data_IF_906902304546
#
_entry.id   IF_906902304546
#
_cell.length_a   1.000
_cell.length_b   1.000
_cell.length_c   1.000
_cell.angle_alpha   90.00
_cell.angle_beta   90.00
_cell.angle_gamma   90.00
#
_symmetry.space_group_name_H-M   'P 1'
#
loop_
_entity.id
_entity.type
_entity.pdbx_description
1 polymer ?
#
# COMPACT_ATOMS: atom_id res chain seq x y z
N UNK A 1 31.61 56.04 -62.11
CA UNK A 1 30.35 55.78 -61.20
C UNK A 1 30.40 54.49 -61.21
N UNK A 2 30.56 53.78 -59.69
CA UNK A 2 30.82 52.58 -58.89
C UNK A 2 30.06 52.24 -58.06
N UNK A 3 28.89 51.65 -58.13
CA UNK A 3 27.95 51.58 -57.04
C UNK A 3 28.39 50.41 -55.95
N UNK A 4 28.37 50.86 -54.26
CA UNK A 4 28.99 49.62 -53.28
C UNK A 4 27.47 49.43 -52.94
N UNK A 5 27.13 47.82 -53.06
CA UNK A 5 25.48 47.78 -52.49
C UNK A 5 26.28 47.84 -51.14
N UNK A 6 24.97 48.03 -49.78
CA UNK A 6 24.87 48.41 -48.60
C UNK A 6 24.42 46.56 -48.36
N UNK A 7 25.34 46.19 -47.80
CA UNK A 7 24.52 44.54 -46.83
C UNK A 7 23.53 45.30 -45.17
N UNK A 8 22.88 44.90 -45.17
CA UNK A 8 21.51 45.02 -44.27
C UNK A 8 21.88 44.24 -43.91
N UNK A 9 22.47 44.23 -42.25
CA UNK A 9 22.21 43.11 -41.27
C UNK A 9 21.24 42.79 -40.21
N UNK A 10 20.50 41.93 -40.22
CA UNK A 10 19.56 41.46 -40.20
C UNK A 10 19.70 41.33 -38.58
N UNK A 11 19.01 41.80 -37.52
CA UNK A 11 19.33 41.56 -36.25
C UNK A 11 18.07 40.08 -36.03
N UNK A 12 18.39 39.36 -36.08
CA UNK A 12 17.29 38.05 -35.50
C UNK A 12 17.38 38.05 -33.60
N UNK A 13 16.29 38.65 -33.11
CA UNK A 13 15.79 38.74 -32.06
C UNK A 13 15.50 37.90 -31.08
N UNK A 14 16.32 36.79 -30.84
CA UNK A 14 15.79 35.57 -30.67
C UNK A 14 15.49 35.78 -28.93
N UNK A 15 13.79 34.99 -29.18
CA UNK A 15 12.72 35.76 -28.17
C UNK A 15 12.99 34.70 -27.50
N UNK A 16 13.64 34.58 -26.56
CA UNK A 16 13.87 34.08 -25.22
C UNK A 16 12.51 33.54 -24.88
N UNK A 17 11.72 32.69 -25.26
CA UNK A 17 10.27 32.10 -24.96
C UNK A 17 10.25 31.37 -23.54
N UNK A 18 10.11 31.64 -22.61
CA UNK A 18 10.25 30.78 -21.29
C UNK A 18 9.70 29.73 -21.43
N UNK A 19 9.81 28.48 -21.42
CA UNK A 19 9.11 27.47 -21.83
C UNK A 19 8.95 27.19 -20.45
N UNK A 20 7.85 27.21 -20.45
CA UNK A 20 6.41 27.15 -18.96
C UNK A 20 7.18 25.71 -18.96
N UNK A 21 7.95 24.91 -17.76
CA UNK A 21 8.02 24.01 -17.63
C UNK A 21 6.88 23.52 -16.97
N UNK A 22 6.37 22.33 -17.48
CA UNK A 22 4.58 22.36 -16.81
C UNK A 22 4.71 21.98 -15.63
N UNK A 23 4.08 23.03 -14.63
CA UNK A 23 4.44 22.62 -13.34
C UNK A 23 3.57 21.50 -12.99
N UNK A 24 3.84 20.80 -11.84
CA UNK A 24 3.33 19.97 -10.90
C UNK A 24 2.45 20.37 -10.39
N UNK A 25 1.37 19.27 -10.44
CA UNK A 25 0.40 19.96 -9.78
C UNK A 25 0.33 18.35 -8.85
N UNK A 26 0.62 18.22 -7.41
CA UNK A 26 -0.09 17.55 -6.87
C UNK A 26 -1.05 16.80 -6.00
N UNK A 27 -2.06 17.89 -6.73
CA UNK A 27 -3.51 17.31 -6.63
C UNK A 27 -4.38 17.66 -5.11
N UNK A 28 -3.56 18.83 -4.38
CA UNK A 28 -4.54 19.30 -3.45
C UNK A 28 -5.33 20.45 -4.01
N UNK A 29 -6.31 20.74 -3.55
CA UNK A 29 -7.29 21.09 -3.72
C UNK A 29 -7.26 22.46 -2.46
N UNK A 30 -6.20 22.52 -1.40
CA UNK A 30 -6.10 23.04 -0.02
C UNK A 30 -7.83 23.21 0.99
N UNK A 31 -9.04 22.49 0.33
CA UNK A 31 -9.85 22.42 1.58
C UNK A 31 -9.39 21.89 3.18
N UNK A 32 -8.24 21.15 3.26
CA UNK A 32 -8.03 20.68 4.80
C UNK A 32 -7.21 21.88 5.06
N UNK A 33 -7.01 23.15 4.44
CA UNK A 33 -6.04 24.09 4.91
C UNK A 33 -4.79 23.55 5.76
N UNK A 34 -3.80 24.12 6.28
CA UNK A 34 -2.33 23.49 6.55
C UNK A 34 -2.44 22.91 7.57
N UNK A 35 -1.92 21.61 7.37
CA UNK A 35 -1.27 20.59 8.10
C UNK A 35 -0.23 21.15 9.68
N UNK A 36 -0.78 21.34 10.36
CA UNK A 36 0.34 21.34 11.56
C UNK A 36 0.27 21.15 12.73
N UNK A 37 1.66 19.74 13.17
CA UNK A 37 1.58 18.91 14.42
C UNK A 37 2.63 19.82 14.91
N UNK A 38 2.38 20.14 16.11
CA UNK A 38 3.21 20.49 17.03
C UNK A 38 3.50 19.77 18.38
N UNK A 39 2.35 18.91 18.30
CA UNK A 39 2.59 17.17 19.45
C UNK A 39 2.16 16.54 18.86
N UNK A 40 2.11 15.32 19.39
CA UNK A 40 1.90 14.11 19.14
C UNK A 40 0.37 13.99 18.76
N UNK A 41 0.55 13.42 17.71
CA UNK A 41 -1.47 13.72 16.80
C UNK A 41 -1.54 12.21 16.38
N UNK A 42 -3.09 11.80 16.66
CA UNK A 42 -3.30 11.08 15.51
C UNK A 42 -4.00 11.27 15.07
N UNK A 43 -4.39 11.30 13.45
CA UNK A 43 -5.34 12.08 12.39
C UNK A 43 -6.11 10.42 11.78
N UNK A 44 -7.48 10.98 11.92
CA UNK A 44 -8.62 9.82 11.55
C UNK A 44 -8.37 9.81 9.93
N UNK A 45 -7.93 8.98 9.21
CA UNK A 45 -7.88 8.92 7.64
C UNK A 45 -9.14 8.98 7.11
N UNK A 46 -9.10 10.28 5.85
CA UNK A 46 -10.63 10.45 5.52
C UNK A 46 -11.02 9.18 4.37
N UNK A 47 -12.41 8.74 3.93
CA UNK A 47 -12.66 7.96 3.58
C UNK A 47 -11.84 7.42 1.83
N UNK A 48 -11.29 8.65 1.35
CA UNK A 48 -10.42 8.17 -0.03
C UNK A 48 -9.54 7.99 0.37
N UNK A 49 -8.86 8.31 1.69
CA UNK A 49 -7.57 8.40 2.10
C UNK A 49 -6.54 9.91 1.97
N UNK A 50 -7.31 10.91 1.33
CA UNK A 50 -6.78 12.18 1.22
C UNK A 50 -7.11 13.44 1.59
N UNK A 51 -5.52 13.84 2.55
CA UNK A 51 -5.79 15.06 3.06
C UNK A 51 -5.13 16.10 2.15
N UNK A 52 -6.14 17.52 1.79
CA UNK A 52 -5.49 18.93 0.70
C UNK A 52 -5.18 19.78 1.45
N UNK A 53 -3.73 19.51 1.81
CA UNK A 53 -3.09 20.33 2.69
C UNK A 53 -2.85 22.02 1.50
N UNK A 54 -3.00 22.45 2.74
CA UNK A 54 -2.33 23.83 1.40
C UNK A 54 -0.57 23.84 1.93
N UNK A 55 -0.19 23.57 3.28
CA UNK A 55 1.20 23.55 4.03
C UNK A 55 1.14 22.08 4.89
N UNK A 56 2.16 21.57 5.08
CA UNK A 56 2.26 20.33 5.79
C UNK A 56 3.32 20.77 7.09
N UNK A 57 3.58 20.95 8.09
CA UNK A 57 4.98 20.84 9.01
C UNK A 57 4.52 19.79 10.01
N UNK A 58 5.20 18.66 10.23
CA UNK A 58 5.66 17.80 11.45
C UNK A 58 6.57 18.76 12.29
N UNK A 59 6.74 19.44 13.74
CA UNK A 59 7.60 19.95 14.51
C UNK A 59 8.77 18.61 14.73
N UNK A 60 10.18 18.87 14.77
CA UNK A 60 11.15 17.98 15.38
C UNK A 60 10.52 17.60 16.62
N UNK A 61 10.61 16.35 17.10
CA UNK A 61 10.56 15.32 18.39
C UNK A 61 8.64 15.10 18.87
N UNK A 62 8.01 15.02 17.47
CA UNK A 62 6.72 15.05 17.67
C UNK A 62 6.23 13.44 16.80
N UNK A 63 5.27 12.65 16.81
CA UNK A 63 4.70 11.95 16.23
C UNK A 63 3.57 12.45 15.42
N UNK A 64 3.34 12.20 14.07
CA UNK A 64 1.86 11.97 13.45
C UNK A 64 1.57 10.50 13.19
N UNK A 65 0.39 10.28 13.39
CA UNK A 65 0.01 8.91 13.15
C UNK A 65 -1.25 8.69 12.96
N UNK A 66 -2.18 7.30 12.45
CA UNK A 66 -3.47 7.65 11.62
C UNK A 66 -4.29 6.43 12.42
N UNK A 67 -4.96 6.80 12.56
CA UNK A 67 -6.96 5.51 12.75
C UNK A 67 -6.99 5.28 11.41
N UNK A 68 -7.03 4.02 10.89
CA UNK A 68 -7.21 3.45 9.57
C UNK A 68 -9.18 3.47 9.74
N UNK A 69 -9.29 4.21 8.11
CA UNK A 69 -10.58 4.45 7.78
C UNK A 69 -11.29 2.83 7.77
N UNK A 70 -12.44 2.59 7.60
CA UNK A 70 -13.11 0.90 7.60
C UNK A 70 -12.47 0.36 5.98
N UNK A 71 -12.08 0.79 5.04
CA UNK A 71 -11.45 0.08 3.90
C UNK A 71 -9.80 -0.02 3.92
N UNK A 72 -9.35 0.73 5.29
CA UNK A 72 -7.79 0.50 5.56
C UNK A 72 -6.63 1.22 4.27
N UNK A 73 -7.49 2.41 3.75
CA UNK A 73 -6.95 3.00 2.40
C UNK A 73 -5.93 3.67 2.64
N UNK A 74 -4.62 3.68 1.75
CA UNK A 74 -3.57 4.22 1.73
C UNK A 74 -3.61 5.66 2.31
N UNK A 75 -2.42 6.67 2.84
CA UNK A 75 -2.80 7.53 3.21
C UNK A 75 -1.79 8.71 2.46
N UNK A 76 -2.81 9.44 1.58
CA UNK A 76 -2.23 10.74 0.68
C UNK A 76 -1.91 12.15 1.26
N UNK A 77 -0.93 12.41 1.87
CA UNK A 77 -0.84 13.94 1.82
C UNK A 77 -0.13 14.76 0.77
N UNK A 78 -1.43 15.85 0.09
CA UNK A 78 -0.72 16.49 -0.86
C UNK A 78 -1.15 18.03 -0.65
N UNK A 79 -0.16 19.27 -0.61
CA UNK A 79 0.21 20.24 -0.67
C UNK A 79 0.25 20.92 -1.62
N UNK A 80 -0.21 22.29 -1.39
CA UNK A 80 -0.19 23.12 -2.38
C UNK A 80 1.32 23.72 -2.48
N UNK A 81 1.71 23.83 -1.21
CA UNK A 81 3.28 24.35 -0.91
C UNK A 81 4.09 23.52 -0.13
N UNK A 82 4.73 24.83 0.64
CA UNK A 82 5.99 23.13 1.04
C UNK A 82 5.49 22.09 1.98
N UNK A 83 6.09 21.24 2.25
CA UNK A 83 6.41 20.18 3.38
C UNK A 83 7.86 20.04 4.38
N UNK A 84 7.27 20.23 5.19
CA UNK A 84 8.51 20.25 6.12
C UNK A 84 7.89 19.01 7.14
N UNK A 85 8.96 17.79 7.37
CA UNK A 85 8.97 16.79 8.29
C UNK A 85 10.08 16.51 9.11
N UNK A 86 9.98 17.18 10.44
CA UNK A 86 11.77 17.45 10.98
C UNK A 86 11.10 16.19 12.23
N UNK A 87 9.72 15.52 12.39
CA UNK A 87 9.15 15.02 13.41
C UNK A 87 9.04 13.45 12.95
N UNK A 88 8.85 12.74 13.06
CA UNK A 88 7.94 11.30 12.92
C UNK A 88 6.62 11.25 12.26
N UNK A 89 6.52 10.28 10.93
CA UNK A 89 5.55 10.10 10.53
C UNK A 89 5.16 8.57 10.60
N UNK A 90 4.28 7.78 11.75
CA UNK A 90 4.10 6.43 11.56
C UNK A 90 3.14 5.70 11.01
N UNK A 91 3.36 4.95 10.08
CA UNK A 91 2.09 4.09 9.60
C UNK A 91 2.17 2.50 9.83
N UNK A 92 2.77 2.21 10.61
CA UNK A 92 3.68 0.93 10.80
C UNK A 92 2.56 0.21 11.18
N UNK A 93 3.09 -1.40 11.04
CA UNK A 93 1.70 -2.23 11.18
C UNK A 93 1.83 -2.78 12.84
N UNK A 94 1.38 -3.54 13.38
CA UNK A 94 1.45 -4.17 15.15
C UNK A 94 1.95 -5.94 14.91
N UNK A 95 2.39 -5.94 15.77
CA UNK A 95 2.34 -7.67 15.78
C UNK A 95 1.14 -8.46 16.43
N UNK A 96 1.04 -9.43 16.38
CA UNK A 96 0.06 -10.38 16.38
C UNK A 96 -0.06 -10.65 18.19
N UNK A 97 -1.60 -11.45 18.55
CA UNK A 97 -1.24 -11.61 20.01
C UNK A 97 -1.85 -13.51 20.13
N UNK A 98 -1.95 -13.86 21.01
CA UNK A 98 -2.90 -14.71 20.93
C UNK A 98 -4.12 -15.43 21.08
N UNK A 99 -4.62 -14.78 20.25
CA UNK A 99 -6.67 -14.28 19.54
C UNK A 99 -6.49 -13.54 18.76
N UNK A 100 -5.87 -12.76 17.93
CA UNK A 100 -5.99 -12.06 16.80
C UNK A 100 -4.30 -11.64 16.02
N UNK A 101 -4.84 -11.71 14.91
CA UNK A 101 -3.24 -11.35 14.00
C UNK A 101 -2.93 -9.99 14.11
N UNK A 102 -2.02 -9.01 13.79
CA UNK A 102 -1.27 -7.79 13.81
C UNK A 102 -2.23 -6.95 13.40
N UNK A 103 -2.48 -5.87 13.38
CA UNK A 103 -3.27 -4.69 13.07
C UNK A 103 -2.17 -4.46 11.97
N UNK A 104 -2.73 -3.89 10.98
CA UNK A 104 -2.11 -3.59 9.60
C UNK A 104 -2.01 -1.58 9.92
N UNK A 105 -0.77 -1.30 9.54
CA UNK A 105 -0.82 0.34 9.21
C UNK A 105 -2.08 0.57 8.38
N UNK A 106 -2.11 2.09 8.10
CA UNK A 106 -3.14 2.33 7.08
C UNK A 106 -2.51 2.75 5.74
N UNK A 107 -3.45 1.84 4.84
CA UNK A 107 -3.28 0.75 3.48
C UNK A 107 -2.58 -0.14 3.70
N UNK A 108 -2.36 -0.85 4.69
CA UNK A 108 -1.33 -1.90 4.46
C UNK A 108 -2.61 -3.30 4.84
N UNK A 109 -2.26 -4.39 5.13
CA UNK A 109 -2.77 -6.01 5.06
C UNK A 109 -2.67 -6.22 7.30
N UNK A 110 -3.87 -7.12 7.69
CA UNK A 110 -3.46 -7.32 8.87
C UNK A 110 -2.82 -8.91 8.78
N UNK A 111 -2.19 -9.25 9.55
CA UNK A 111 -2.05 -10.52 10.03
C UNK A 111 -3.16 -11.99 10.29
N UNK A 112 -2.81 -13.22 10.19
CA UNK A 112 -3.42 -14.19 10.17
C UNK A 112 -3.72 -14.77 11.78
N UNK A 113 -5.01 -14.71 12.21
CA UNK A 113 -5.51 -15.44 12.99
C UNK A 113 -4.75 -16.65 13.87
N UNK A 114 -4.00 -16.53 15.35
CA UNK A 114 -3.70 -18.14 15.69
C UNK A 114 -4.61 -19.24 15.27
N UNK A 115 -4.08 -20.17 15.40
CA UNK A 115 -4.34 -21.41 15.66
C UNK A 115 -5.45 -21.71 17.43
N UNK A 116 -6.24 -22.20 17.60
CA UNK A 116 -7.10 -22.34 18.97
C UNK A 116 -7.10 -23.50 19.14
N UNK A 117 -6.38 -24.68 18.79
CA UNK A 117 -6.53 -26.08 19.14
C UNK A 117 -6.56 -26.84 17.99
N UNK A 118 -6.51 -28.24 18.09
CA UNK A 118 -6.42 -29.29 16.91
C UNK A 118 -7.17 -29.29 15.80
N UNK A 119 -8.57 -28.74 15.73
CA UNK A 119 -9.59 -28.49 15.34
C UNK A 119 -9.82 -26.89 14.44
N UNK A 120 -8.79 -25.99 14.93
CA UNK A 120 -9.36 -24.66 14.42
C UNK A 120 -7.57 -24.57 13.71
N UNK A 121 -7.53 -24.30 12.78
CA UNK A 121 -6.06 -24.10 12.53
C UNK A 121 -6.02 -22.53 12.18
N UNK A 122 -4.47 -22.26 12.17
CA UNK A 122 -4.09 -20.65 12.04
C UNK A 122 -4.60 -20.41 10.72
N UNK A 123 -5.35 -19.11 10.57
CA UNK A 123 -5.09 -18.26 9.26
C UNK A 123 -4.41 -17.90 8.64
N UNK A 124 -4.75 -17.73 7.58
CA UNK A 124 -3.00 -16.90 7.29
C UNK A 124 -3.62 -15.41 6.78
N UNK A 125 -2.39 -14.68 6.53
CA UNK A 125 -2.11 -13.43 6.94
C UNK A 125 -3.15 -12.80 5.72
N UNK A 126 -3.44 -11.33 5.33
CA UNK A 126 -4.11 -10.66 4.49
C UNK A 126 -3.21 -9.69 3.57
N UNK A 127 -3.62 -9.68 2.14
CA UNK A 127 -2.75 -8.75 1.12
C UNK A 127 -2.42 -9.75 0.07
N UNK A 128 -1.62 -9.44 -1.41
CA UNK A 128 -1.56 -10.02 -2.10
C UNK A 128 -0.18 -10.78 -1.88
N UNK A 129 0.55 -10.53 -0.85
CA UNK A 129 1.66 -11.25 -0.35
C UNK A 129 1.78 -11.52 1.14
N UNK A 130 0.41 -11.99 1.34
CA UNK A 130 0.49 -12.82 2.85
C UNK A 130 1.38 -14.11 3.05
N UNK A 131 1.70 -14.10 4.00
CA UNK A 131 1.82 -15.17 4.67
C UNK A 131 0.94 -16.61 5.43
N UNK A 132 1.03 -17.46 4.69
CA UNK A 132 0.15 -18.56 5.39
C UNK A 132 0.12 -18.99 6.74
N UNK A 133 -0.36 -19.44 7.10
CA UNK A 133 -0.43 -19.87 8.48
C UNK A 133 -0.17 -21.44 8.54
N UNK A 134 0.43 -21.74 9.74
CA UNK A 134 1.49 -22.98 9.71
C UNK A 134 1.76 -23.31 11.38
N UNK A 135 2.96 -23.82 10.99
CA UNK A 135 3.27 -24.31 12.73
C UNK A 135 3.90 -23.05 13.37
N UNK A 136 3.65 -23.25 14.73
CA UNK A 136 4.33 -22.00 15.87
C UNK A 136 5.50 -22.71 15.54
N UNK A 137 6.72 -22.83 14.76
CA UNK A 137 7.76 -22.86 14.70
C UNK A 137 9.03 -22.45 13.60
N UNK A 138 9.82 -22.45 13.61
CA UNK A 138 10.92 -22.28 12.30
C UNK A 138 11.30 -23.09 11.12
N UNK A 139 10.50 -24.15 10.84
CA UNK A 139 10.62 -24.95 10.43
C UNK A 139 9.80 -24.68 8.72
N UNK A 140 10.54 -25.78 8.00
CA UNK A 140 9.24 -25.28 6.83
C UNK A 140 7.76 -25.19 6.32
N UNK A 141 7.19 -26.29 7.67
CA UNK A 141 5.93 -25.62 7.83
C UNK A 141 5.87 -24.57 8.72
N UNK A 142 6.18 -24.12 9.41
CA UNK A 142 6.00 -22.99 10.11
C UNK A 142 5.61 -21.94 9.57
N UNK A 143 4.88 -21.03 10.78
CA UNK A 143 3.83 -20.15 9.76
C UNK A 143 4.72 -19.46 8.70
N UNK A 144 3.71 -18.35 7.88
CA UNK A 144 4.83 -17.91 7.16
C UNK A 144 5.23 -16.12 7.06
N UNK A 145 5.76 -15.38 7.16
CA UNK A 145 6.33 -13.74 6.92
C UNK A 145 5.35 -12.99 5.68
N UNK A 146 5.00 -12.30 5.72
CA UNK A 146 4.08 -11.43 4.47
C UNK A 146 5.46 -10.81 3.64
N UNK A 147 5.45 -11.19 2.87
CA UNK A 147 6.05 -10.53 1.71
C UNK A 147 5.88 -8.92 0.93
N UNK A 148 6.72 -8.33 0.25
CA UNK A 148 6.30 -7.21 -0.57
C UNK A 148 7.33 -6.56 -1.68
N UNK A 149 8.36 -6.12 -1.36
CA UNK A 149 9.41 -5.37 -1.85
C UNK A 149 10.02 -6.10 -2.42
N UNK A 150 10.73 -7.00 -1.46
CA UNK A 150 11.65 -8.17 -0.98
C UNK A 150 10.70 -9.42 -0.60
N UNK A 151 11.32 -10.71 -1.00
CA UNK A 151 10.83 -12.23 -0.22
C UNK A 151 11.43 -11.61 1.14
N UNK A 152 10.34 -12.09 2.39
CA UNK A 152 10.67 -12.34 3.65
C UNK A 152 12.32 -13.15 3.67
N UNK A 153 13.30 -12.63 4.81
CA UNK A 153 15.11 -12.23 4.48
C UNK A 153 15.52 -13.76 5.34
N UNK A 154 14.60 -14.07 6.20
CA UNK A 154 14.69 -15.58 7.14
C UNK A 154 13.82 -16.24 7.06
N UNK A 155 14.13 -17.18 7.56
CA UNK A 155 13.40 -18.46 8.03
C UNK A 155 13.66 -19.35 7.03
N UNK A 156 12.69 -20.71 7.13
CA UNK A 156 12.80 -21.65 6.18
C UNK A 156 11.55 -22.31 5.94
N UNK A 157 10.41 -21.18 6.60
CA UNK A 157 9.28 -21.63 5.71
C UNK A 157 8.35 -21.33 4.57
N UNK A 158 7.81 -22.74 3.30
CA UNK A 158 8.14 -22.54 2.45
C UNK A 158 6.15 -22.24 2.58
N UNK A 159 5.54 -21.39 3.76
CA UNK A 159 4.65 -20.54 3.70
C UNK A 159 4.66 -19.28 3.52
N UNK A 160 5.91 -18.57 3.03
CA UNK A 160 6.42 -16.92 2.88
C UNK A 160 5.10 -16.70 2.07
N UNK A 161 5.13 -15.51 2.18
CA UNK A 161 4.39 -14.85 1.06
C UNK A 161 5.62 -14.44 -0.16
N UNK A 162 4.82 -14.03 -1.25
CA UNK A 162 5.43 -13.49 -2.48
C UNK A 162 5.78 -12.09 -2.40
N UNK A 163 6.29 -11.29 -3.15
CA UNK A 163 6.71 -10.25 -3.66
C UNK A 163 5.43 -9.85 -4.76
N UNK A 164 5.15 -8.35 -4.38
CA UNK A 164 4.26 -7.69 -5.29
C UNK A 164 4.19 -6.26 -5.21
N UNK A 165 3.04 -6.09 -6.20
CA UNK A 165 3.37 -3.86 -6.50
C UNK A 165 4.54 -3.47 -7.03
N UNK A 166 4.19 -2.31 -7.84
CA UNK A 166 5.12 -1.75 -8.82
C UNK A 166 6.34 -1.32 -8.10
N UNK A 167 7.78 -1.18 -8.29
CA UNK A 167 8.82 -0.28 -7.78
C UNK A 167 8.43 1.42 -8.20
N UNK A 168 7.10 1.77 -9.33
CA UNK A 168 6.60 3.06 -9.08
C UNK A 168 5.79 3.56 -8.04
N UNK A 169 4.90 2.35 -7.51
CA UNK A 169 4.05 2.79 -6.25
C UNK A 169 3.17 3.60 -7.24
N UNK A 170 2.30 2.52 -8.19
CA UNK A 170 1.35 3.22 -8.57
C UNK A 170 0.52 1.99 -8.95
N UNK A 171 -0.71 1.74 -8.74
CA UNK A 171 -1.24 2.57 -7.17
C UNK A 171 -0.64 1.92 -6.03
N UNK A 172 -1.03 3.16 -5.11
CA UNK A 172 -0.11 3.08 -4.09
C UNK A 172 -0.87 1.67 -3.20
N UNK A 173 0.44 0.97 -2.44
CA UNK A 173 -0.73 -0.41 -1.53
C UNK A 173 0.55 -0.38 -0.37
N UNK A 174 -0.12 -1.08 0.67
CA UNK A 174 1.08 -1.09 1.49
C UNK A 174 1.09 -2.61 1.73
N UNK A 175 2.12 -2.88 3.15
CA UNK A 175 2.62 -4.37 3.47
C UNK A 175 1.60 -5.03 3.45
N UNK A 176 2.04 -6.74 3.39
CA UNK A 176 0.81 -7.73 3.75
C UNK A 176 1.12 -8.53 5.19
N UNK A 177 0.00 -8.97 5.40
CA UNK A 177 0.44 -10.12 6.70
C UNK A 177 0.94 -10.93 6.40
N UNK A 178 1.66 -11.31 8.10
CA UNK A 178 2.00 -12.64 7.88
C UNK A 178 0.85 -13.54 8.50
N UNK A 179 1.12 -15.46 8.50
CA UNK A 179 0.06 -15.93 8.47
C UNK A 179 0.38 -16.02 10.30
N UNK A 180 -1.03 -16.98 10.79
CA UNK A 180 -0.76 -17.46 12.16
C UNK A 180 0.01 -18.72 12.18
N UNK A 181 0.40 -18.78 13.68
CA UNK A 181 0.80 -19.88 13.84
C UNK A 181 0.06 -20.89 14.97
N UNK A 182 0.30 -22.34 14.80
CA UNK A 182 -0.67 -23.53 15.70
C UNK A 182 -0.03 -23.12 16.94
N UNK A 183 -1.48 -23.62 17.60
CA UNK A 183 -0.84 -23.95 19.65
C UNK A 183 -2.35 -23.94 19.79
N UNK A 184 -2.64 -23.94 21.08
CA UNK A 184 -3.55 -23.62 22.34
C UNK A 184 -3.40 -22.51 23.63
N UNK A 185 -3.06 -21.75 23.65
CA UNK A 185 -3.30 -21.13 22.09
C UNK A 185 -1.87 -20.83 21.49
N UNK A 186 -2.48 -20.34 19.94
CA UNK A 186 -1.25 -19.89 18.83
C UNK A 186 -1.22 -18.45 19.14
N UNK A 187 -0.59 -18.05 18.21
CA UNK A 187 0.38 -16.87 17.84
C UNK A 187 -0.12 -16.13 16.57
N UNK A 188 -0.98 -14.90 16.35
CA UNK A 188 -1.54 -14.53 15.42
C UNK A 188 -0.02 -13.81 14.57
N UNK A 189 -0.17 -13.55 13.31
CA UNK A 189 0.93 -12.86 12.48
C UNK A 189 0.88 -11.63 12.41
N UNK A 190 1.80 -10.86 11.83
CA UNK A 190 2.31 -9.54 12.07
C UNK A 190 1.75 -8.80 10.80
N UNK A 191 0.89 -8.14 11.28
CA UNK A 191 -0.04 -6.65 10.42
C UNK A 191 1.61 -6.11 9.15
N UNK A 192 1.02 -6.08 7.87
CA UNK A 192 1.62 -5.34 7.06
C UNK A 192 1.81 -3.83 7.28
N UNK A 193 3.16 -3.12 7.07
CA UNK A 193 3.40 -1.92 7.19
C UNK A 193 2.18 -1.19 6.17
N UNK A 194 2.03 0.58 6.24
CA UNK A 194 1.05 0.96 6.25
C UNK A 194 1.51 1.57 4.75
N UNK A 195 0.96 2.69 3.92
CA UNK A 195 1.24 2.95 2.65
C UNK A 195 0.76 4.40 2.91
N UNK A 196 2.12 5.86 2.31
CA UNK A 196 1.24 6.48 2.70
C UNK A 196 2.46 7.58 1.32
N UNK A 197 1.81 8.20 0.31
CA UNK A 197 2.04 9.29 -0.56
C UNK A 197 1.85 10.33 -0.15
N UNK A 198 3.43 11.22 0.19
CA UNK A 198 3.64 12.76 0.19
C UNK A 198 3.55 13.51 -0.98
N UNK A 199 3.20 14.65 -1.53
CA UNK A 199 3.22 15.42 -2.62
C UNK A 199 2.77 16.54 -2.41
N UNK A 200 3.78 17.72 -3.02
CA UNK A 200 4.05 19.12 -2.51
C UNK A 200 4.08 19.86 -4.19
N UNK A 201 3.41 20.72 -4.75
CA UNK A 201 3.69 21.52 -6.09
C UNK A 201 5.30 21.96 -5.92
N UNK A 202 5.48 22.07 -5.09
CA UNK A 202 7.36 22.76 -4.56
C UNK A 202 7.98 22.21 -4.35
N UNK A 203 8.03 21.82 -2.97
CA UNK A 203 8.83 21.27 -2.13
C UNK A 203 8.38 20.53 -1.11
N UNK A 204 9.57 19.45 -0.71
CA UNK A 204 9.37 18.24 0.43
C UNK A 204 10.93 18.89 1.23
N UNK A 205 10.97 19.04 1.98
CA UNK A 205 12.17 19.14 3.44
C UNK A 205 11.97 18.10 4.07
N UNK A 206 12.56 17.14 4.47
CA UNK A 206 12.74 16.00 5.33
C UNK A 206 14.26 15.65 6.26
N UNK A 207 14.12 16.02 7.75
CA UNK A 207 15.05 16.01 8.75
C UNK A 207 14.67 15.01 9.03
N UNK A 208 13.35 14.22 9.56
CA UNK A 208 12.72 13.59 10.75
C UNK A 208 12.82 12.23 10.09
N UNK A 209 11.38 11.52 10.58
CA UNK A 209 11.81 10.12 10.17
C UNK A 209 10.20 9.53 9.48
N UNK A 210 10.18 8.75 8.44
CA UNK A 210 9.23 8.36 7.60
C UNK A 210 9.08 6.89 8.14
N UNK A 211 8.29 5.75 8.93
CA UNK A 211 8.38 4.56 9.07
C UNK A 211 6.94 3.95 8.35
N UNK A 212 6.76 2.90 7.66
CA UNK A 212 5.79 2.27 7.36
C UNK A 212 6.85 0.59 7.57
N UNK A 213 6.41 0.52 8.99
CA UNK A 213 7.50 -0.97 9.13
C UNK A 213 6.28 -1.47 9.64
N UNK A 214 6.76 -3.63 8.99
CA UNK A 214 6.00 -4.43 9.26
C UNK A 214 5.68 -4.40 10.79
N UNK A 215 4.41 -5.52 11.27
CA UNK A 215 4.58 -5.65 12.33
C UNK A 215 4.88 -7.27 13.01
N UNK A 216 5.54 -7.21 14.41
CA UNK A 216 6.50 -8.17 14.24
C UNK A 216 7.01 -8.23 15.99
N UNK A 217 6.83 -9.46 16.25
CA UNK A 217 7.15 -9.35 18.08
C UNK A 217 8.51 -9.05 17.94
N UNK A 218 9.06 -8.22 18.82
CA UNK A 218 10.51 -7.87 19.00
C UNK A 218 11.20 -8.68 19.49
N UNK A 219 10.80 -9.84 20.33
CA UNK A 219 11.70 -10.90 20.21
C UNK A 219 11.40 -12.18 19.42
N UNK A 220 12.74 -12.82 18.67
CA UNK A 220 12.67 -13.91 17.70
C UNK A 220 11.77 -14.70 18.53
N UNK A 221 10.64 -14.75 17.71
CA UNK A 221 9.49 -15.65 18.25
C UNK A 221 10.22 -16.71 17.73
N UNK A 222 9.25 -18.24 17.59
CA UNK A 222 9.61 -19.46 17.15
C UNK A 222 8.80 -19.62 15.60
N UNK A 223 7.95 -19.02 15.98
CA UNK A 223 7.45 -18.62 14.38
C UNK A 223 8.08 -16.98 13.38
N UNK A 224 8.67 -17.34 12.66
CA UNK A 224 9.25 -16.23 11.21
C UNK A 224 7.99 -15.32 10.55
N UNK A 225 6.71 -15.16 11.39
CA UNK A 225 5.67 -14.68 10.46
C UNK A 225 5.87 -13.11 10.71
N UNK A 226 6.51 -12.49 10.66
CA UNK A 226 5.87 -10.72 10.40
C UNK A 226 5.31 -10.17 9.26
N UNK A 227 4.55 -9.71 9.11
CA UNK A 227 4.34 -8.59 8.21
C UNK A 227 4.87 -7.87 7.38
N UNK A 228 5.17 -7.94 6.27
CA UNK A 228 5.90 -7.47 5.40
C UNK A 228 5.80 -5.58 5.58
N UNK A 229 7.47 -4.90 5.27
CA UNK A 229 7.26 -3.76 4.99
C UNK A 229 6.28 -2.22 4.06
N UNK A 230 6.14 -1.49 4.59
CA UNK A 230 4.97 -0.62 3.54
C UNK A 230 5.87 -0.29 2.51
N UNK A 231 4.76 1.10 2.47
CA UNK A 231 5.26 1.93 0.96
C UNK A 231 4.98 3.29 1.64
N UNK A 232 6.53 4.10 0.99
CA UNK A 232 6.93 5.37 1.40
C UNK A 232 6.95 5.91 -0.29
N UNK A 233 5.83 6.71 -0.47
CA UNK A 233 6.21 7.75 -2.13
C UNK A 233 6.23 9.26 -1.58
N UNK A 234 7.81 9.79 -2.08
CA UNK A 234 7.47 11.29 -2.11
C UNK A 234 7.85 12.01 -3.62
N UNK A 235 6.98 12.90 -3.95
CA UNK A 235 6.67 13.59 -5.04
C UNK A 235 6.97 15.33 -5.15
N UNK A 236 7.66 15.62 -5.51
CA UNK A 236 7.97 17.16 -5.63
C UNK A 236 9.07 17.37 -6.61
N UNK A 237 8.63 18.77 -7.01
CA UNK A 237 10.23 19.48 -7.67
C UNK A 237 11.74 19.32 -7.31
N UNK A 238 11.44 19.60 -6.04
CA UNK A 238 12.83 19.44 -4.97
C UNK A 238 12.09 18.96 -3.62
N UNK A 239 13.39 17.26 -3.47
CA UNK A 239 13.27 17.10 -2.37
C UNK A 239 14.86 17.15 -1.67
N UNK A 240 14.54 17.01 -0.19
CA UNK A 240 15.58 17.96 0.33
C UNK A 240 15.94 17.23 2.16
N UNK A 241 17.42 17.09 2.23
CA UNK A 241 17.01 16.96 3.82
C UNK A 241 18.16 16.07 3.78
N UNK A 242 18.24 15.40 5.24
CA UNK A 242 18.96 14.38 5.84
C UNK A 242 18.27 13.25 6.89
N UNK A 243 16.92 12.87 6.90
CA UNK A 243 16.33 12.48 7.11
C UNK A 243 16.24 10.64 7.21
N UNK A 244 15.09 10.08 7.57
CA UNK A 244 14.88 8.65 7.58
C UNK A 244 13.50 7.87 6.99
N UNK A 245 13.68 7.54 6.20
CA UNK A 245 12.79 7.00 5.33
C UNK A 245 12.62 5.18 5.74
N UNK A 246 11.98 4.56 6.43
CA UNK A 246 11.94 3.03 6.85
C UNK A 246 10.73 2.25 6.28
N UNK A 247 10.78 1.29 5.51
CA UNK A 247 9.79 0.08 5.39
C UNK A 247 10.28 -0.89 5.32
N UNK A 248 10.92 -1.42 6.45
CA UNK A 248 11.21 -2.75 6.46
C UNK A 248 10.01 -3.37 7.23
N UNK A 249 10.28 -4.88 6.56
CA UNK A 249 9.37 -6.27 7.02
C UNK A 249 9.91 -6.13 8.62
N UNK A 250 9.48 -6.16 9.70
CA UNK A 250 9.86 -6.46 11.09
C UNK A 250 10.05 -7.97 11.11
N UNK A 251 11.79 -8.16 11.36
CA UNK A 251 11.90 -9.48 11.81
C UNK A 251 12.48 -10.32 10.70
N UNK A 252 11.12 -10.90 10.15
CA UNK A 252 11.22 -11.95 9.44
C UNK A 252 10.50 -11.27 7.69
N UNK A 253 9.61 -10.39 8.21
CA UNK A 253 8.91 -9.83 7.37
C UNK A 253 9.69 -8.81 5.79
N UNK A 254 8.99 -9.55 4.51
CA UNK A 254 9.86 -8.93 3.58
C UNK A 254 9.93 -7.26 3.59
N UNK A 255 10.80 -6.83 2.82
CA UNK A 255 11.03 -5.49 2.51
C UNK A 255 9.93 -4.59 1.62
N UNK A 256 9.67 -3.36 2.35
CA UNK A 256 8.45 -2.65 1.58
C UNK A 256 9.51 -1.97 0.14
N UNK A 257 8.42 -0.39 -0.03
CA UNK A 257 8.96 -0.09 -1.18
C UNK A 257 8.79 1.11 -1.00
N UNK A 258 10.16 1.81 -1.66
CA UNK A 258 10.18 3.71 -1.04
C UNK A 258 10.79 3.92 -3.02
N UNK A 259 9.92 5.11 -2.96
CA UNK A 259 10.13 6.02 -4.34
C UNK A 259 10.14 7.22 -3.99
N UNK A 260 10.82 8.09 -4.58
CA UNK A 260 11.18 9.46 -5.10
C UNK A 260 10.94 9.85 -6.23
N UNK A 261 10.05 10.59 -6.66
CA UNK A 261 10.33 11.25 -8.02
C UNK A 261 10.38 12.91 -7.11
N UNK A 262 11.73 13.43 -8.05
CA UNK A 262 12.04 14.84 -8.07
C UNK A 262 12.91 15.39 -9.26
N UNK A 263 13.05 16.35 -9.48
CA UNK A 263 13.75 17.40 -10.60
C UNK A 263 15.00 18.31 -9.90
N UNK A 264 14.75 18.05 -9.19
CA UNK A 264 16.24 18.63 -8.54
C UNK A 264 16.83 17.63 -7.36
N UNK A 265 17.29 16.99 -7.40
CA UNK A 265 18.66 16.10 -6.47
C UNK A 265 19.93 17.04 -5.64
N UNK A 266 19.62 17.98 -6.18
CA UNK A 266 21.22 18.41 -5.66
C UNK A 266 21.36 18.58 -3.68
N UNK A 267 20.11 18.16 -3.17
CA UNK A 267 19.97 18.52 -1.81
C UNK A 267 19.23 17.27 -1.38
N UNK A 268 19.40 16.38 -2.15
CA UNK A 268 18.68 14.72 -2.02
C UNK A 268 19.49 14.07 -0.68
N UNK A 269 19.59 13.95 0.48
CA UNK A 269 20.33 13.52 1.26
C UNK A 269 19.87 12.51 1.96
N UNK A 270 18.62 11.31 1.73
CA UNK A 270 17.91 11.07 2.47
C UNK A 270 18.51 9.27 2.58
N UNK A 271 18.31 9.02 3.78
CA UNK A 271 18.45 7.24 4.25
C UNK A 271 17.40 7.07 4.21
N UNK A 272 17.78 5.88 3.45
CA UNK A 272 16.35 4.58 3.06
C UNK A 272 16.69 3.39 3.27
N UNK A 273 15.37 2.68 4.14
CA UNK A 273 15.46 1.36 4.54
C UNK A 273 14.31 0.49 4.19
N UNK A 274 13.90 -0.51 3.03
CA UNK A 274 14.76 -0.43 1.98
C UNK A 274 15.71 0.81 1.01
N UNK A 275 15.81 0.47 0.27
CA UNK A 275 17.15 1.22 -0.88
C UNK A 275 15.69 1.64 -1.63
N UNK A 276 16.14 3.50 -2.07
CA UNK A 276 14.90 4.08 -2.45
C UNK A 276 14.31 3.87 -3.83
N UNK A 277 13.77 3.81 -4.78
CA UNK A 277 13.80 3.95 -6.42
C UNK A 277 13.99 5.33 -6.56
N UNK A 278 14.53 5.92 -7.30
CA UNK A 278 14.43 7.81 -7.65
C UNK A 278 14.18 7.71 -9.20
N UNK A 279 12.82 8.10 -9.19
CA UNK A 279 12.79 8.88 -10.67
C UNK A 279 12.24 10.51 -10.71
N UNK A 280 11.83 11.02 -11.99
CA UNK A 280 11.16 12.52 -12.26
C UNK A 280 9.55 12.02 -12.65
N UNK A 281 9.00 10.88 -12.21
CA UNK A 281 7.80 10.91 -12.13
C UNK A 281 6.70 11.93 -11.85
N UNK A 282 7.13 12.79 -12.15
CA UNK A 282 5.70 13.91 -11.60
C UNK A 282 4.19 13.34 -11.47
N UNK A 283 3.65 12.65 -11.06
CA UNK A 283 2.70 11.90 -10.79
C UNK A 283 2.02 11.84 -9.69
N UNK A 284 0.78 11.82 -8.90
CA UNK A 284 0.19 11.33 -7.65
C UNK A 284 -0.63 10.23 -7.88
N UNK A 285 -1.64 10.49 -8.78
CA UNK A 285 -2.76 9.35 -9.18
C UNK A 285 -2.46 9.23 -11.28
N UNK A 286 -2.49 8.07 -11.73
CA UNK A 286 -3.04 7.88 -13.13
C UNK A 286 -4.47 8.59 -13.32
N UNK A 287 -5.09 9.37 -14.43
CA UNK A 287 -5.90 10.19 -14.54
C UNK A 287 -6.57 8.95 -16.26
N UNK A 288 -7.46 8.66 -16.74
CA UNK A 288 -8.07 8.26 -15.38
C UNK A 288 -7.50 7.47 -14.17
N UNK A 289 -8.44 7.22 -12.86
CA UNK A 289 -7.83 6.25 -12.09
C UNK A 289 -8.41 4.67 -11.97
N UNK A 290 -7.51 3.50 -12.58
CA UNK A 290 -8.32 2.30 -12.82
C UNK A 290 -8.78 2.04 -11.37
N UNK A 291 -9.23 0.86 -11.50
CA UNK A 291 -10.24 0.29 -10.42
C UNK A 291 -10.78 -1.08 -10.39
N UNK A 292 -10.73 -1.63 -9.44
CA UNK A 292 -11.59 -2.67 -9.29
C UNK A 292 -12.34 -2.95 -8.22
N UNK A 293 -13.91 -3.31 -8.48
CA UNK A 293 -14.64 -3.72 -7.56
C UNK A 293 -15.10 -5.14 -7.40
N UNK A 294 -15.85 -5.48 -6.47
CA UNK A 294 -16.85 -6.41 -5.71
C UNK A 294 -18.16 -6.24 -6.19
N UNK A 295 -18.99 -6.67 -7.15
CA UNK A 295 -20.44 -6.15 -7.09
C UNK A 295 -21.16 -7.15 -6.50
N UNK A 296 -20.73 -7.83 -6.76
CA UNK A 296 -21.59 -9.43 -5.85
C UNK A 296 -20.66 -10.91 -5.17
N UNK A 297 -21.14 -11.05 -4.22
CA UNK A 297 -20.62 -12.14 -3.46
C UNK A 297 -21.84 -13.11 -3.35
N UNK A 298 -21.75 -14.28 -3.44
CA UNK A 298 -22.23 -15.30 -3.05
C UNK A 298 -23.94 -15.12 -3.03
N UNK A 299 -23.92 -14.29 -3.55
CA UNK A 299 -25.60 -14.02 -4.42
C UNK A 299 -26.05 -12.71 -3.47
N UNK A 300 -25.16 -11.73 -2.95
CA UNK A 300 -25.63 -10.90 -1.88
C UNK A 300 -24.84 -9.12 -2.87
N UNK A 301 -25.89 -8.70 -3.28
CA UNK A 301 -25.62 -7.98 -4.13
C UNK A 301 -24.08 -6.48 -3.58
N UNK A 302 -23.35 -6.03 -4.00
CA UNK A 302 -22.28 -4.87 -3.18
C UNK A 302 -22.66 -3.84 -3.92
N UNK A 303 -22.70 -2.29 -3.69
CA UNK A 303 -22.20 -1.34 -4.29
C UNK A 303 -21.43 -0.94 -5.33
N UNK A 304 -21.10 -0.34 -6.36
CA UNK A 304 -19.74 0.25 -6.68
C UNK A 304 -19.20 1.15 -5.87
N UNK A 305 -17.75 0.94 -5.28
CA UNK A 305 -17.25 1.77 -4.64
C UNK A 305 -17.82 1.37 -3.15
N UNK A 306 -17.85 0.03 -2.66
CA UNK A 306 -18.40 -0.31 -1.10
C UNK A 306 -17.22 0.21 -0.33
N UNK A 307 -17.50 0.64 0.64
CA UNK A 307 -16.10 1.31 1.68
C UNK A 307 -16.18 0.44 2.97
N UNK A 308 -15.90 -0.68 2.52
CA UNK A 308 -15.60 -1.90 3.76
C UNK A 308 -15.33 -2.94 2.18
N UNK A 309 -14.56 -3.76 3.75
CA UNK A 309 -14.28 -5.07 3.29
C UNK A 309 -15.26 -5.99 2.90
N UNK A 310 -15.24 -6.83 1.69
CA UNK A 310 -16.29 -7.46 1.52
C UNK A 310 -15.88 -8.75 2.66
N UNK A 311 -17.06 -9.20 3.15
CA UNK A 311 -17.12 -10.36 4.16
C UNK A 311 -18.19 -12.02 3.53
N UNK A 312 -18.05 -12.63 3.53
CA UNK A 312 -18.70 -13.58 3.35
C UNK A 312 -18.70 -14.68 4.93
N UNK A 313 -19.99 -15.04 4.92
CA UNK A 313 -20.37 -16.65 5.86
C UNK A 313 -21.46 -17.15 5.51
N UNK A 314 -20.94 -17.97 4.54
CA UNK A 314 -22.07 -19.35 4.39
C UNK A 314 -22.46 -19.99 5.21
N UNK A 315 -23.89 -20.08 5.85
CA UNK A 315 -24.69 -20.67 6.60
C UNK A 315 -24.56 -22.10 6.78
N UNK A 316 -24.37 -23.17 7.06
CA UNK A 316 -24.63 -24.74 7.14
C UNK A 316 -25.45 -25.29 6.16
N UNK A 317 -25.00 -26.08 5.24
CA UNK A 317 -26.18 -26.51 4.42
C UNK A 317 -25.80 -26.00 3.03
N UNK A 318 -25.58 -24.76 3.00
CA UNK A 318 -25.34 -23.88 1.85
C UNK A 318 -24.00 -24.59 0.47
N UNK A 319 -25.00 -24.83 -1.07
CA UNK A 319 -23.62 -24.78 -1.69
C UNK A 319 -22.62 -24.11 -1.39
N UNK A 320 -21.39 -25.12 -1.44
CA UNK A 320 -20.21 -24.41 -1.34
C UNK A 320 -20.05 -23.54 -2.61
N UNK A 321 -20.30 -24.14 -3.65
CA UNK A 321 -20.16 -23.29 -4.93
C UNK A 321 -21.00 -22.39 -5.00
N UNK A 322 -20.21 -20.88 -5.15
CA UNK A 322 -20.93 -19.71 -5.34
C UNK A 322 -20.28 -18.66 -6.41
N UNK A 323 -20.80 -17.76 -6.55
CA UNK A 323 -20.54 -16.67 -7.68
C UNK A 323 -19.46 -15.41 -6.83
N UNK A 324 -19.05 -14.90 -7.57
CA UNK A 324 -18.40 -13.90 -7.66
C UNK A 324 -18.35 -12.79 -8.44
N UNK A 325 -19.04 -11.47 -8.71
CA UNK A 325 -19.00 -10.55 -9.80
C UNK A 325 -18.44 -9.28 -9.39
N UNK A 326 -17.15 -9.01 -10.54
CA UNK A 326 -16.43 -8.34 -10.44
C UNK A 326 -16.55 -7.24 -11.64
N UNK A 327 -16.12 -6.24 -11.81
CA UNK A 327 -16.09 -5.24 -12.39
C UNK A 327 -14.12 -4.37 -12.41
N UNK A 328 -13.94 -4.22 -13.70
CA UNK A 328 -12.79 -3.31 -14.12
C UNK A 328 -13.33 -2.21 -14.15
N UNK A 329 -12.72 -1.11 -14.36
CA UNK A 329 -12.48 0.37 -15.13
C UNK A 329 -11.38 1.06 -14.98
N UNK A 330 -11.71 1.81 -15.85
CA UNK A 330 -10.46 2.54 -16.44
C UNK A 330 -9.06 1.86 -17.03
N UNK A 331 -8.80 0.63 -17.53
CA UNK A 331 -7.67 0.14 -17.57
C UNK A 331 -7.28 -0.18 -18.86
N UNK A 332 -8.44 0.15 -19.44
CA UNK A 332 -8.25 0.47 -21.19
C UNK A 332 -7.22 -1.12 -21.58
N UNK A 333 -7.51 -1.78 -21.02
CA UNK A 333 -6.74 -3.32 -21.20
C UNK A 333 -7.46 -4.52 -20.92
N UNK A 334 -6.76 -5.46 -21.37
CA UNK A 334 -7.28 -6.85 -21.03
C UNK A 334 -6.49 -6.91 -19.83
N UNK A 335 -7.16 -7.15 -18.32
CA UNK A 335 -6.73 -6.84 -16.92
C UNK A 335 -6.76 -8.53 -16.25
N UNK A 336 -5.94 -9.10 -16.11
CA UNK A 336 -5.83 -10.18 -15.39
C UNK A 336 -5.88 -9.86 -14.17
N UNK A 337 -6.55 -10.94 -13.41
CA UNK A 337 -6.95 -10.63 -11.81
C UNK A 337 -7.22 -11.85 -11.21
N UNK A 338 -7.23 -12.01 -9.76
CA UNK A 338 -7.59 -13.18 -8.76
C UNK A 338 -8.33 -12.62 -8.22
N UNK A 339 -9.44 -13.79 -7.98
CA UNK A 339 -10.41 -13.13 -6.20
C UNK A 339 -9.75 -14.45 -5.29
N UNK A 340 -9.25 -13.79 -4.35
CA UNK A 340 -8.66 -14.43 -2.93
C UNK A 340 -9.69 -14.34 -2.38
N UNK A 341 -9.97 -15.57 -1.82
CA UNK A 341 -10.97 -15.79 -0.85
C UNK A 341 -10.14 -16.85 0.16
N UNK A 342 -9.97 -15.45 1.53
CA UNK A 342 -9.14 -15.35 2.89
C UNK A 342 -9.94 -15.86 3.99
N UNK A 343 -10.05 -17.11 4.37
CA UNK A 343 -10.81 -17.36 5.28
C UNK A 343 -10.60 -16.87 6.96
N UNK A 344 -10.97 -16.67 7.64
CA UNK A 344 -10.69 -16.45 9.59
C UNK A 344 -9.39 -17.47 9.68
N UNK A 345 -9.73 -18.97 9.65
CA UNK A 345 -9.19 -19.94 9.79
C UNK A 345 -8.51 -20.67 8.26
N UNK A 346 -7.72 -20.73 7.89
CA UNK A 346 -6.89 -22.09 7.35
C UNK A 346 -6.68 -21.20 6.25
N UNK A 347 -6.01 -22.05 4.68
CA UNK A 347 -5.49 -21.38 3.95
C UNK A 347 -6.35 -20.91 3.12
N UNK A 348 -5.91 -19.25 2.20
CA UNK A 348 -6.57 -18.92 1.23
C UNK A 348 -6.50 -19.63 -0.13
N UNK A 349 -7.74 -19.69 -0.67
CA UNK A 349 -8.08 -19.70 -2.07
C UNK A 349 -7.86 -18.57 -3.52
N UNK A 350 -7.37 -18.98 -4.42
CA UNK A 350 -7.73 -17.99 -5.44
C UNK A 350 -8.01 -18.39 -6.94
N UNK A 351 -8.33 -17.65 -7.44
CA UNK A 351 -9.60 -18.04 -8.63
C UNK A 351 -9.31 -17.13 -9.85
N UNK A 352 -7.84 -17.96 -10.77
CA UNK A 352 -7.49 -16.67 -11.73
C UNK A 352 -8.91 -16.24 -12.65
N UNK A 353 -8.84 -14.90 -13.04
CA UNK A 353 -9.18 -14.71 -14.38
C UNK A 353 -8.82 -13.68 -15.02
N UNK A 354 -9.99 -13.18 -16.37
CA UNK A 354 -8.88 -12.44 -16.68
C UNK A 354 -10.27 -11.32 -17.67
N UNK A 355 -10.35 -9.91 -17.42
CA UNK A 355 -11.20 -9.01 -18.07
C UNK A 355 -11.04 -8.00 -19.01
N UNK A 356 -11.98 -8.02 -19.98
CA UNK A 356 -11.54 -7.50 -21.11
C UNK A 356 -11.74 -5.90 -20.78
N UNK A 357 -10.98 -4.66 -20.55
CA UNK A 357 -11.78 -3.80 -20.22
C UNK A 357 -10.99 -2.56 -21.33
N UNK A 358 -10.78 -3.00 -22.66
CA UNK A 358 -10.45 -2.67 -23.87
C UNK A 358 -11.57 -2.13 -24.72
N UNK A 359 -12.66 -2.60 -24.87
CA UNK A 359 -13.81 -2.17 -25.76
C UNK A 359 -14.92 -1.64 -24.84
N UNK A 360 -15.22 -1.78 -23.37
CA UNK A 360 -16.28 -1.94 -22.58
C UNK A 360 -16.10 -1.66 -20.62
N UNK A 361 -16.21 -0.01 -20.60
CA UNK A 361 -15.68 0.33 -19.87
C UNK A 361 -17.42 0.82 -18.72
N UNK A 362 -17.18 0.52 -17.93
CA UNK A 362 -16.72 -0.47 -17.24
C UNK A 362 -16.89 -1.68 -17.96
N UNK A 363 -15.75 -2.87 -17.30
CA UNK A 363 -16.23 -4.17 -17.82
C UNK A 363 -16.75 -5.29 -16.82
N UNK A 364 -17.48 -6.12 -16.80
CA UNK A 364 -17.36 -7.08 -16.17
C UNK A 364 -17.60 -8.42 -16.21
N UNK A 365 -17.33 -9.58 -15.10
CA UNK A 365 -17.26 -11.18 -15.36
C UNK A 365 -17.68 -12.06 -14.04
N UNK A 366 -18.19 -12.68 -14.02
CA UNK A 366 -18.40 -13.56 -12.83
C UNK A 366 -17.51 -15.09 -12.77
N UNK A 367 -17.07 -15.04 -11.61
CA UNK A 367 -15.83 -15.97 -11.05
C UNK A 367 -16.61 -17.15 -10.28
N UNK A 368 -16.59 -18.53 -10.76
CA UNK A 368 -17.33 -19.27 -9.37
C UNK A 368 -16.05 -19.95 -9.01
N UNK A 369 -16.52 -19.33 -7.41
CA UNK A 369 -15.73 -19.73 -6.56
C UNK A 369 -16.41 -20.89 -5.47
N UNK A 370 -15.22 -21.43 -4.44
CA UNK A 370 -15.84 -22.60 -3.25
C UNK A 370 -15.60 -21.60 -2.26
N UNK A 371 -16.84 -21.22 -1.45
CA UNK A 371 -16.45 -20.87 -0.26
C UNK A 371 -16.32 -21.94 0.67
N UNK A 372 -15.75 -21.88 2.03
CA UNK A 372 -15.53 -22.86 2.94
C UNK A 372 -17.09 -22.23 3.84
N UNK A 373 -17.53 -23.49 4.01
CA UNK A 373 -18.66 -23.48 5.27
C UNK A 373 -18.62 -22.96 6.44
N UNK A 374 -19.44 -22.39 7.16
CA UNK A 374 -19.33 -21.88 7.96
C UNK A 374 -18.17 -21.56 9.01
N UNK A 375 -17.64 -20.67 8.03
CA UNK A 375 -16.09 -19.81 8.17
C UNK A 375 -16.40 -18.70 7.57
N UNK A 376 -16.14 -17.31 8.75
CA UNK A 376 -15.61 -15.97 7.78
C UNK A 376 -14.70 -15.91 6.82
N UNK A 377 -15.17 -15.47 5.43
CA UNK A 377 -14.24 -15.46 4.40
C UNK A 377 -14.03 -13.95 4.19
N UNK A 378 -12.72 -13.38 3.95
CA UNK A 378 -12.92 -12.22 3.22
C UNK A 378 -12.98 -12.35 1.98
N UNK A 379 -13.19 -11.49 1.03
CA UNK A 379 -13.03 -11.80 -0.53
C UNK A 379 -12.43 -10.34 -1.36
N UNK A 380 -11.54 -10.54 -1.54
CA UNK A 380 -10.49 -9.58 -2.40
C UNK A 380 -10.58 -9.86 -3.84
N UNK A 381 -10.16 -8.76 -4.45
CA UNK A 381 -9.88 -8.76 -5.77
C UNK A 381 -8.51 -8.13 -6.19
N UNK A 382 -7.20 -8.92 -6.74
CA UNK A 382 -6.15 -8.55 -7.13
C UNK A 382 -5.89 -7.86 -8.81
N UNK A 383 -5.16 -6.79 -9.36
CA UNK A 383 -4.76 -7.18 -10.21
C UNK A 383 -3.20 -7.88 -10.57
N UNK A 384 -2.64 -8.62 -11.32
CA UNK A 384 -1.34 -9.39 -11.27
C UNK A 384 -0.75 -9.08 -12.22
#
# INVERSE_FOLDING_TARGET
>A
MLRVPAVALLFLSAACGSVSGQTFNAGSDGSYGPLDIATDTTLDVAGNGVFHCTTINIAAGVTLSFNPNPLNTPVYLLATSDVTIAGRIDISGRAGNSTDGGPAGPGGFPGGKPGSGLAVPPGAGYGPGAGKGGELNASASGAGAGGYGTLPPFGTSINNGRTYGSPLLIPLVGGSGGGGGSGAPGKGGGGGGGAILIASNTRIDLTGNIRAVGGGDPFFDVADNGGSGGAIRLVAPVIAGNGELVALGNVTGGGGRIRLDTLNRSALNLISSPSASIGSLMMVFPNPVPRLDILEAAGTSIPEGHPSPVVVILPPGSPPTQTVRIQARHFSNLVPVAVVLTPDSGSPTAYEAQIDNRANEPAQITVNVVFPVNVQTVVNVWTR
#
